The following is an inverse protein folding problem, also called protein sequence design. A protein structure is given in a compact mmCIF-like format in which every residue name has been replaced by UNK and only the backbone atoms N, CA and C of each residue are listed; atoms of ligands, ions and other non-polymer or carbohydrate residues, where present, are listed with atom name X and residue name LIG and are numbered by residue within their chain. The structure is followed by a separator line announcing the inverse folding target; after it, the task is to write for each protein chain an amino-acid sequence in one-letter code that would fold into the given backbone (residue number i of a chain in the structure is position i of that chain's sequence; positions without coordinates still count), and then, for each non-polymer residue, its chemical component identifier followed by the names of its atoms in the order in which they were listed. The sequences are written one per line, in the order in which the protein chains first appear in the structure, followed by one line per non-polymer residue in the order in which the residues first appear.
data_IF_218132213242
#
_entry.id   IF_218132213242
#
_cell.length_a   1.000
_cell.length_b   1.000
_cell.length_c   1.000
_cell.angle_alpha   90.00
_cell.angle_beta   90.00
_cell.angle_gamma   90.00
#
_symmetry.space_group_name_H-M   'P 1'
#
loop_
_entity.id
_entity.type
_entity.pdbx_description
1 polymer ?
#
# COMPACT_ATOMS: atom_id res chain seq x y z
N UNK A 1 24.17 -7.05 16.06
CA UNK A 1 22.71 -7.11 16.53
C UNK A 1 22.46 -8.20 15.85
N UNK A 2 22.51 -9.66 16.06
CA UNK A 2 22.10 -10.95 15.13
C UNK A 2 21.08 -10.95 15.63
N UNK A 3 19.72 -10.24 15.09
CA UNK A 3 18.27 -11.51 15.05
C UNK A 3 18.49 -12.71 14.72
N UNK A 4 18.69 -13.72 16.25
CA UNK A 4 17.86 -14.78 15.75
C UNK A 4 16.51 -15.08 15.54
N UNK A 5 15.99 -15.25 14.54
CA UNK A 5 14.87 -15.54 14.36
C UNK A 5 14.68 -16.90 14.43
N UNK A 6 13.70 -17.31 15.76
CA UNK A 6 13.23 -18.55 16.02
C UNK A 6 13.20 -19.33 14.70
N UNK A 7 13.73 -21.14 14.53
CA UNK A 7 13.40 -21.51 13.64
C UNK A 7 11.86 -21.96 13.67
N UNK A 8 11.55 -21.94 12.10
CA UNK A 8 9.89 -22.04 12.16
C UNK A 8 9.75 -23.60 12.33
N UNK A 9 9.11 -23.97 13.29
CA UNK A 9 8.49 -25.42 13.83
C UNK A 9 7.80 -26.20 12.87
N UNK A 10 7.76 -27.34 13.01
CA UNK A 10 6.77 -28.47 12.03
C UNK A 10 5.29 -28.12 12.64
N UNK A 11 5.31 -27.69 14.28
CA UNK A 11 3.95 -27.67 14.77
C UNK A 11 2.82 -26.68 14.35
N UNK A 12 3.83 -25.31 14.27
CA UNK A 12 3.50 -24.11 13.46
C UNK A 12 3.17 -23.79 12.47
N UNK A 13 3.91 -24.85 10.75
CA UNK A 13 3.13 -25.09 9.87
C UNK A 13 1.94 -25.92 9.90
N UNK A 14 1.35 -26.81 10.57
CA UNK A 14 0.13 -27.68 11.00
C UNK A 14 -0.75 -26.66 11.25
N UNK A 15 -0.31 -25.71 12.39
CA UNK A 15 -1.48 -24.81 12.24
C UNK A 15 -1.88 -24.10 11.32
N UNK A 16 -1.11 -23.71 10.38
CA UNK A 16 -1.39 -22.56 9.35
C UNK A 16 -2.22 -22.84 8.34
N UNK A 17 -3.21 -22.32 7.74
CA UNK A 17 -4.43 -22.51 6.87
C UNK A 17 -3.67 -23.31 5.14
N UNK A 18 -4.63 -23.73 4.48
CA UNK A 18 -3.96 -24.09 3.27
C UNK A 18 -3.90 -22.77 2.39
N UNK A 19 -4.51 -22.09 2.88
CA UNK A 19 -4.09 -20.87 1.64
C UNK A 19 -2.80 -19.93 2.12
N UNK A 20 -2.65 -19.89 3.33
CA UNK A 20 -1.26 -19.43 4.08
C UNK A 20 -0.44 -19.91 3.87
N UNK A 21 -0.30 -21.37 3.60
CA UNK A 21 0.59 -22.29 3.57
C UNK A 21 1.17 -22.00 1.70
N UNK A 22 0.46 -21.89 0.83
CA UNK A 22 0.50 -21.61 -0.86
C UNK A 22 1.00 -20.45 -0.95
N UNK A 23 0.73 -19.15 -0.03
CA UNK A 23 1.17 -17.83 -0.17
C UNK A 23 2.81 -17.98 0.16
N UNK A 24 3.17 -18.77 1.00
CA UNK A 24 4.30 -19.11 1.90
C UNK A 24 5.26 -19.88 1.04
N UNK A 25 4.66 -20.72 0.33
CA UNK A 25 5.37 -21.20 -0.68
C UNK A 25 5.64 -20.67 -1.72
N UNK A 26 4.97 -19.81 -2.40
CA UNK A 26 5.44 -19.32 -3.60
C UNK A 26 6.07 -18.06 -3.48
N UNK A 27 6.56 -17.87 -2.22
CA UNK A 27 7.45 -16.58 -1.58
C UNK A 27 8.49 -17.35 -1.38
N UNK A 28 8.66 -18.16 -0.92
CA UNK A 28 9.62 -19.17 -1.21
C UNK A 28 10.63 -19.49 -2.03
N UNK A 29 9.44 -20.12 -2.85
CA UNK A 29 10.09 -20.24 -4.03
C UNK A 29 10.34 -18.97 -4.96
N UNK A 30 10.00 -17.71 -5.50
CA UNK A 30 10.63 -16.38 -5.63
C UNK A 30 11.82 -16.02 -5.23
N UNK A 31 12.34 -16.53 -4.07
CA UNK A 31 13.07 -16.12 -3.22
C UNK A 31 14.18 -17.05 -3.42
N UNK A 32 14.04 -18.49 -3.81
CA UNK A 32 15.37 -19.61 -4.15
C UNK A 32 15.80 -19.10 -5.44
N UNK A 33 14.69 -18.71 -6.45
CA UNK A 33 14.91 -18.16 -7.80
C UNK A 33 15.82 -17.38 -7.45
N UNK A 34 16.32 -16.25 -7.05
CA UNK A 34 17.24 -15.38 -7.01
C UNK A 34 18.51 -15.59 -5.99
N UNK A 35 19.53 -16.39 -6.48
CA UNK A 35 20.24 -16.80 -5.27
C UNK A 35 21.54 -16.12 -5.30
N UNK A 36 21.73 -14.03 -5.74
CA UNK A 36 22.46 -12.84 -5.27
C UNK A 36 21.30 -12.75 -4.24
N UNK A 37 20.56 -12.34 -4.27
CA UNK A 37 19.41 -12.15 -2.99
C UNK A 37 19.75 -12.56 -1.48
N UNK A 38 19.66 -14.30 -2.04
CA UNK A 38 20.08 -15.55 -0.82
C UNK A 38 21.77 -15.23 0.07
N UNK A 39 22.41 -14.76 -0.91
CA UNK A 39 24.15 -14.92 -0.89
C UNK A 39 24.03 -13.76 0.02
N UNK A 40 22.95 -12.22 0.07
CA UNK A 40 23.28 -11.06 1.10
C UNK A 40 22.77 -11.67 2.25
N UNK A 41 22.04 -12.83 2.56
CA UNK A 41 21.54 -13.01 4.14
C UNK A 41 22.65 -13.57 4.85
N UNK A 42 22.46 -13.34 6.23
CA UNK A 42 23.55 -14.41 7.27
C UNK A 42 23.56 -15.88 6.80
N UNK A 43 22.66 -16.51 6.79
CA UNK A 43 22.16 -18.00 6.63
C UNK A 43 22.57 -18.18 4.97
N UNK A 44 22.83 -17.02 4.31
CA UNK A 44 22.99 -17.64 2.55
C UNK A 44 21.68 -18.40 2.45
N UNK A 45 20.48 -17.78 3.19
CA UNK A 45 19.17 -18.28 2.98
C UNK A 45 18.57 -19.82 2.61
N UNK A 46 19.09 -20.23 3.78
CA UNK A 46 19.66 -21.56 4.62
C UNK A 46 17.69 -21.57 4.87
N UNK A 47 17.86 -20.87 5.90
CA UNK A 47 16.05 -21.23 6.26
C UNK A 47 14.92 -20.41 5.68
N UNK A 48 15.04 -20.23 4.14
CA UNK A 48 14.26 -19.55 3.29
C UNK A 48 14.24 -20.81 2.96
N UNK A 49 15.13 -21.87 2.38
CA UNK A 49 14.89 -23.26 1.83
C UNK A 49 14.81 -24.16 3.04
N UNK A 50 14.59 -24.13 4.20
CA UNK A 50 14.18 -25.09 5.16
C UNK A 50 12.87 -24.95 5.20
N UNK A 51 12.12 -23.57 5.52
CA UNK A 51 10.89 -23.37 5.68
C UNK A 51 10.17 -24.35 4.01
N UNK A 52 11.09 -23.98 2.91
CA UNK A 52 10.08 -24.14 1.85
C UNK A 52 10.22 -25.38 1.74
N UNK A 53 10.97 -26.87 2.45
CA UNK A 53 10.65 -28.18 2.57
C UNK A 53 9.56 -28.18 3.30
N UNK A 54 9.58 -27.57 4.70
CA UNK A 54 8.49 -27.80 5.74
C UNK A 54 7.19 -27.53 4.67
N UNK A 55 6.75 -26.11 4.05
CA UNK A 55 5.92 -26.05 3.48
C UNK A 55 5.06 -26.92 2.60
N UNK A 56 5.94 -27.49 1.71
CA UNK A 56 6.44 -27.97 0.77
C UNK A 56 5.81 -29.29 0.89
N UNK A 57 6.21 -30.04 2.42
CA UNK A 57 5.54 -31.16 3.02
C UNK A 57 4.19 -31.15 3.60
N UNK A 58 4.29 -30.34 4.21
CA UNK A 58 2.73 -30.22 4.53
C UNK A 58 1.67 -29.82 4.04
N UNK A 59 1.58 -29.67 2.54
CA UNK A 59 0.93 -29.27 1.57
C UNK A 59 0.68 -30.79 0.79
N UNK A 60 1.42 -31.41 0.67
CA UNK A 60 1.90 -32.50 0.55
C UNK A 60 1.11 -33.63 1.24
N UNK A 61 1.10 -33.14 2.50
CA UNK A 61 0.43 -34.65 3.23
C UNK A 61 -1.13 -34.30 3.36
N UNK A 62 -1.25 -32.60 3.79
CA UNK A 62 -2.90 -32.51 3.22
C UNK A 62 -3.67 -32.86 2.20
N UNK A 63 -2.94 -32.80 0.84
CA UNK A 63 -3.39 -33.59 -0.19
C UNK A 63 -3.37 -35.09 -0.15
N UNK A 64 -3.01 -35.55 0.50
CA UNK A 64 -2.82 -37.26 0.94
C UNK A 64 -3.86 -37.71 1.87
N UNK A 65 -3.97 -36.52 2.77
CA UNK A 65 -4.62 -37.16 3.52
C UNK A 65 -6.04 -36.82 2.52
N UNK A 66 -6.22 -35.64 2.29
CA UNK A 66 -7.66 -35.21 1.55
C UNK A 66 -8.05 -36.44 0.64
N UNK A 67 -7.14 -37.12 -0.63
CA UNK A 67 -7.13 -38.30 -1.38
C UNK A 67 -7.76 -39.50 -0.41
N UNK A 68 -6.84 -39.45 0.77
CA UNK A 68 -7.08 -40.81 1.65
C UNK A 68 -8.55 -40.86 1.93
N UNK A 69 -9.00 -39.37 2.35
CA UNK A 69 -10.92 -38.99 2.64
C UNK A 69 -12.13 -39.59 1.68
N UNK A 70 -11.50 -39.17 0.48
CA UNK A 70 -12.16 -39.24 -0.67
C UNK A 70 -12.60 -40.57 -1.22
N UNK A 71 -11.31 -41.76 -0.45
CA UNK A 71 -11.80 -42.95 -0.97
C UNK A 71 -12.45 -44.07 0.40
N UNK A 72 -11.95 -43.63 1.37
CA UNK A 72 -12.80 -44.35 2.71
C UNK A 72 -14.26 -44.02 2.65
N UNK A 73 -14.93 -43.24 2.19
CA UNK A 73 -16.58 -43.08 2.21
C UNK A 73 -17.21 -44.05 1.12
N UNK A 74 -17.17 -45.27 1.23
CA UNK A 74 -19.01 -45.92 0.61
C UNK A 74 -19.95 -45.35 1.03
N UNK A 75 -20.25 -43.88 0.92
CA UNK A 75 -21.73 -43.56 0.84
C UNK A 75 -22.14 -42.89 -0.46
N UNK A 76 -22.94 -43.03 -0.68
CA UNK A 76 -23.61 -42.79 -1.91
C UNK A 76 -23.65 -41.32 -2.67
N UNK A 77 -23.02 -41.26 -3.80
CA UNK A 77 -22.44 -39.45 -4.57
C UNK A 77 -23.39 -38.40 -3.79
N UNK A 78 -23.16 -37.31 -3.58
CA UNK A 78 -23.57 -36.65 -3.26
C UNK A 78 -24.64 -35.97 -4.63
N UNK A 79 -25.85 -36.04 -4.90
CA UNK A 79 -26.26 -35.95 -5.81
C UNK A 79 -25.45 -34.65 -6.75
N UNK A 80 -25.85 -34.47 -7.65
CA UNK A 80 -25.21 -33.41 -8.18
C UNK A 80 -25.52 -31.82 -8.14
N UNK A 81 -26.88 -32.08 -7.31
CA UNK A 81 -27.50 -30.65 -6.85
C UNK A 81 -27.09 -30.55 -6.17
N UNK A 82 -26.33 -31.35 -5.03
CA UNK A 82 -26.06 -30.73 -3.24
C UNK A 82 -24.82 -30.36 -3.67
N UNK A 83 -24.02 -30.66 -4.35
CA UNK A 83 -22.56 -30.36 -4.98
C UNK A 83 -22.52 -28.78 -5.45
N UNK A 84 -23.52 -28.99 -6.57
CA UNK A 84 -23.62 -27.34 -7.44
C UNK A 84 -24.42 -26.12 -5.94
N UNK A 85 -24.94 -26.67 -5.14
CA UNK A 85 -25.88 -25.64 -4.00
C UNK A 85 -24.38 -25.54 -3.21
N UNK A 86 -23.22 -26.32 -2.68
CA UNK A 86 -22.56 -26.11 -1.85
C UNK A 86 -21.63 -25.25 -2.49
N UNK A 87 -21.50 -25.41 -4.07
CA UNK A 87 -20.61 -24.55 -5.20
C UNK A 87 -20.93 -22.92 -4.85
N UNK A 88 -22.70 -22.87 -5.12
CA UNK A 88 -22.88 -21.46 -5.61
C UNK A 88 -23.32 -20.71 -4.00
N UNK A 89 -23.29 -21.80 -2.97
CA UNK A 89 -22.92 -21.02 -1.47
C UNK A 89 -22.00 -20.44 -1.63
N UNK A 90 -20.29 -21.29 -1.80
CA UNK A 90 -19.07 -20.67 -1.86
C UNK A 90 -18.66 -19.63 -3.00
N UNK A 91 -19.19 -19.64 -3.96
CA UNK A 91 -19.23 -18.74 -4.78
C UNK A 91 -19.73 -17.21 -4.71
N UNK A 92 -20.88 -17.21 -3.38
CA UNK A 92 -21.57 -15.90 -3.34
C UNK A 92 -20.75 -15.31 -1.98
N UNK A 93 -20.06 -16.73 -1.15
CA UNK A 93 -19.63 -15.99 -0.09
C UNK A 93 -17.91 -15.20 -0.15
N UNK A 94 -17.20 -15.98 -1.31
CA UNK A 94 -16.39 -15.26 -2.01
C UNK A 94 -16.72 -13.93 -2.67
N UNK A 95 -17.72 -13.84 -3.10
CA UNK A 95 -18.14 -12.27 -3.44
C UNK A 95 -18.63 -11.65 -2.86
N UNK A 96 -19.01 -11.94 -1.39
CA UNK A 96 -19.17 -11.32 -0.70
C UNK A 96 -18.03 -10.70 0.11
N UNK A 97 -16.98 -11.43 0.06
CA UNK A 97 -15.91 -11.42 0.91
C UNK A 97 -15.06 -10.73 0.32
N UNK A 98 -15.14 -10.86 -1.31
CA UNK A 98 -13.84 -10.27 -2.33
C UNK A 98 -14.83 -8.73 -2.07
N UNK A 99 -16.05 -8.23 -2.07
CA UNK A 99 -16.66 -6.68 -1.92
C UNK A 99 -16.71 -6.41 -0.66
N UNK A 100 -16.44 -6.89 0.37
CA UNK A 100 -16.00 -5.97 2.00
C UNK A 100 -14.35 -5.67 1.93
N UNK A 101 -13.56 -6.83 1.03
CA UNK A 101 -11.99 -6.65 1.18
C UNK A 101 -11.78 -5.22 0.10
N UNK A 102 -12.97 -5.49 -1.12
CA UNK A 102 -12.29 -4.42 -2.34
C UNK A 102 -12.44 -2.82 -1.69
N UNK A 103 -11.53 -2.10 -1.05
CA UNK A 103 -11.97 -0.71 -1.05
C UNK A 103 -11.72 -0.42 -2.39
N UNK A 104 -12.14 -0.22 -3.10
CA UNK A 104 -12.19 0.68 -4.49
C UNK A 104 -10.86 1.61 -4.51
N UNK A 105 -9.90 1.19 -5.69
CA UNK A 105 -9.14 2.29 -5.69
C UNK A 105 -9.08 3.89 -5.42
N UNK A 106 -10.29 4.09 -5.58
CA UNK A 106 -10.30 5.36 -5.41
C UNK A 106 -11.16 6.30 -3.87
N UNK A 107 -11.31 4.50 -3.49
CA UNK A 107 -11.32 4.77 -1.64
C UNK A 107 -9.70 4.70 -0.83
N UNK A 108 -9.28 3.90 -1.50
CA UNK A 108 -7.55 3.71 -0.81
C UNK A 108 -7.16 4.93 -1.19
N UNK A 109 -7.21 5.84 -2.60
CA UNK A 109 -6.77 6.76 -2.64
C UNK A 109 -7.48 8.50 -1.46
N UNK A 110 -8.79 8.14 -1.49
CA UNK A 110 -9.07 9.06 -0.98
C UNK A 110 -8.50 8.84 0.77
N UNK A 111 -8.30 7.71 1.36
CA UNK A 111 -7.55 7.11 2.53
C UNK A 111 -6.67 7.81 2.66
N UNK A 112 -5.34 7.54 1.72
CA UNK A 112 -3.67 8.04 1.47
C UNK A 112 -4.19 9.72 1.44
N UNK A 113 -5.01 10.26 1.13
CA UNK A 113 -5.37 11.46 0.76
C UNK A 113 -5.58 12.27 1.91
N UNK A 114 -6.42 11.91 2.94
CA UNK A 114 -6.47 12.19 4.45
C UNK A 114 -5.63 12.51 4.91
N UNK A 115 -4.94 10.71 4.87
CA UNK A 115 -3.87 10.66 6.07
C UNK A 115 -2.54 11.28 6.16
N UNK A 116 -2.55 11.86 4.39
CA UNK A 116 -1.17 12.70 4.15
C UNK A 116 -1.34 14.22 4.22
N UNK A 117 -2.94 14.50 3.85
CA UNK A 117 -3.25 15.95 3.94
C UNK A 117 -2.85 16.89 4.03
N UNK A 118 -1.76 16.62 5.56
CA UNK A 118 -1.34 18.18 6.53
C UNK A 118 0.06 17.25 6.68
N UNK A 119 0.62 16.68 6.20
CA UNK A 119 1.94 16.28 6.67
C UNK A 119 2.61 16.99 5.12
N UNK A 120 3.36 17.73 5.73
CA UNK A 120 4.98 18.43 5.53
C UNK A 120 5.70 17.76 4.40
N UNK A 121 6.32 18.07 2.93
CA UNK A 121 6.61 17.39 2.14
C UNK A 121 7.97 17.62 2.60
N UNK A 122 9.14 17.45 3.08
CA UNK A 122 10.25 17.77 2.93
C UNK A 122 11.26 18.14 2.07
N UNK A 123 11.75 19.44 1.78
CA UNK A 123 12.81 19.91 0.72
C UNK A 123 14.04 18.88 0.33
N UNK A 124 14.76 18.82 1.79
CA UNK A 124 15.51 17.99 2.11
C UNK A 124 15.15 16.18 1.27
N UNK A 125 14.67 15.56 1.56
CA UNK A 125 13.64 14.49 1.12
C UNK A 125 13.65 14.55 -0.40
N UNK A 126 13.03 15.53 -0.54
CA UNK A 126 12.77 15.54 -2.38
C UNK A 126 13.96 15.80 -3.42
N UNK A 127 15.11 16.69 -2.77
CA UNK A 127 16.21 16.98 -3.23
C UNK A 127 16.79 15.23 -3.16
N UNK A 128 16.99 14.87 -1.76
CA UNK A 128 17.85 13.55 -2.18
C UNK A 128 17.39 12.57 -3.00
N UNK A 129 16.09 12.73 -3.11
CA UNK A 129 15.21 11.11 -4.08
C UNK A 129 15.47 11.85 -5.44
N UNK A 130 15.66 13.48 -6.24
CA UNK A 130 15.56 13.84 -6.77
C UNK A 130 17.16 13.23 -8.02
N UNK A 131 18.04 13.82 -6.73
CA UNK A 131 19.36 13.56 -7.78
C UNK A 131 19.82 12.34 -7.30
N UNK A 132 19.61 11.15 -6.62
CA UNK A 132 20.19 10.30 -6.15
C UNK A 132 21.62 9.84 -5.96
N UNK A 133 21.69 10.68 -5.04
CA UNK A 133 23.12 10.93 -4.88
C UNK A 133 24.15 11.67 -5.86
N UNK A 134 23.95 11.79 -7.01
CA UNK A 134 24.74 12.70 -7.79
C UNK A 134 25.48 13.50 -7.61
N UNK A 135 24.89 14.21 -6.46
CA UNK A 135 25.45 15.37 -6.33
C UNK A 135 25.47 15.46 -4.53
N UNK A 136 26.87 15.74 -4.24
CA UNK A 136 27.73 15.81 -2.66
C UNK A 136 26.59 16.42 -1.64
N UNK A 137 26.89 16.14 -0.95
CA UNK A 137 26.00 16.63 0.55
C UNK A 137 25.95 18.12 0.79
N UNK A 138 27.24 18.73 0.51
CA UNK A 138 27.46 20.32 0.80
C UNK A 138 26.50 21.13 -0.50
N UNK A 139 26.22 20.53 -1.71
CA UNK A 139 25.43 20.52 -2.75
C UNK A 139 23.92 20.76 -2.18
N UNK A 140 23.32 19.59 -1.96
CA UNK A 140 22.19 19.47 -1.19
C UNK A 140 21.89 19.68 0.10
N UNK A 141 22.79 20.46 0.47
CA UNK A 141 22.51 21.39 1.94
C UNK A 141 22.19 23.09 1.18
N UNK A 142 23.12 23.25 0.12
CA UNK A 142 22.85 24.64 -0.23
C UNK A 142 22.07 24.75 -1.52
N UNK A 143 20.74 24.16 -1.36
CA UNK A 143 19.67 23.50 -2.00
C UNK A 143 18.80 23.93 -0.99
N UNK A 144 18.84 22.74 0.11
CA UNK A 144 17.95 23.17 1.21
C UNK A 144 17.61 24.55 1.58
N UNK A 145 18.68 24.89 1.86
CA UNK A 145 19.24 26.36 2.39
C UNK A 145 18.90 27.72 2.04
N UNK A 146 18.54 27.15 0.49
CA UNK A 146 17.79 28.37 -0.53
C UNK A 146 16.38 28.62 -0.99
N UNK A 147 15.73 27.23 -0.21
CA UNK A 147 14.39 26.90 -0.60
C UNK A 147 14.13 27.52 0.82
N UNK A 148 12.55 28.77 0.52
CA UNK A 148 12.13 28.95 1.88
C UNK A 148 11.30 27.94 2.52
N UNK A 149 11.64 27.86 3.72
CA UNK A 149 10.83 26.98 4.71
C UNK A 149 9.35 26.57 4.61
N UNK A 150 8.47 27.72 3.79
CA UNK A 150 7.17 27.35 3.32
C UNK A 150 6.85 27.30 2.31
N UNK A 151 8.06 26.53 1.22
CA UNK A 151 7.21 26.32 0.23
C UNK A 151 7.09 25.30 -0.37
N UNK A 152 7.12 24.25 0.51
CA UNK A 152 5.85 23.05 0.39
C UNK A 152 4.80 23.37 0.79
N UNK A 153 3.52 23.72 0.97
CA UNK A 153 2.23 24.22 1.72
C UNK A 153 1.47 22.87 1.98
N UNK A 154 0.73 22.79 3.26
CA UNK A 154 0.35 21.63 3.47
C UNK A 154 -1.37 22.51 2.73
N UNK A 155 -2.26 21.24 2.93
CA UNK A 155 -3.46 21.68 2.52
C UNK A 155 -4.17 22.69 3.56
N UNK A 156 -4.34 23.33 4.65
CA UNK A 156 -4.74 24.06 5.09
C UNK A 156 -3.99 25.50 4.86
N UNK A 157 -2.73 25.32 4.96
CA UNK A 157 -2.14 26.48 4.37
C UNK A 157 -2.48 26.89 3.03
N UNK A 158 -2.40 26.01 2.11
CA UNK A 158 -3.08 26.22 0.63
C UNK A 158 -4.79 26.99 0.52
N UNK A 159 -5.03 26.46 1.53
CA UNK A 159 -6.90 26.83 1.45
C UNK A 159 -6.74 27.97 2.03
N UNK A 160 -5.60 28.78 3.53
CA UNK A 160 -5.79 29.69 4.02
C UNK A 160 -4.90 30.45 3.11
N UNK A 161 -4.29 30.39 2.13
CA UNK A 161 -3.46 31.66 1.15
C UNK A 161 -4.62 31.78 -0.37
N UNK A 162 -5.17 30.92 -0.43
CA UNK A 162 -6.26 31.25 -1.69
C UNK A 162 -7.56 31.77 -0.80
N UNK A 163 -7.61 31.63 -0.05
CA UNK A 163 -8.99 32.61 0.72
C UNK A 163 -8.80 34.09 1.21
N UNK A 164 -6.78 34.18 1.31
CA UNK A 164 -6.61 35.12 1.57
C UNK A 164 -6.08 36.12 0.21
N UNK A 165 -5.91 35.30 -0.92
CA UNK A 165 -5.70 35.87 -2.25
C UNK A 165 -6.92 36.49 -2.73
N UNK A 166 -8.42 35.47 -2.53
CA UNK A 166 -9.53 35.75 -2.82
C UNK A 166 -9.97 37.06 -2.27
N UNK A 167 -10.01 37.55 -1.41
CA UNK A 167 -10.72 38.73 -0.51
C UNK A 167 -9.56 39.27 -0.94
N UNK A 168 -7.99 39.53 -1.11
CA UNK A 168 -7.38 40.79 -1.83
C UNK A 168 -7.86 41.11 -3.25
N UNK A 169 -8.45 40.47 -4.08
CA UNK A 169 -8.50 40.72 -5.55
C UNK A 169 -10.41 40.76 -5.38
N UNK A 170 -10.76 40.32 -4.69
CA UNK A 170 -12.48 41.61 -4.16
C UNK A 170 -12.13 42.78 -3.77
N UNK A 171 -11.12 42.84 -2.60
CA UNK A 171 -11.17 44.19 -2.76
C UNK A 171 -10.16 45.05 -3.31
N UNK A 172 -9.58 44.64 -4.08
CA UNK A 172 -8.83 45.80 -5.29
C UNK A 172 -10.32 45.71 -6.28
N UNK A 173 -11.12 45.07 -6.80
CA UNK A 173 -12.10 45.40 -7.56
C UNK A 173 -12.53 46.14 -7.29
N UNK A 174 -13.39 46.18 -5.98
CA UNK A 174 -14.59 47.29 -5.66
C UNK A 174 -13.88 48.67 -5.19
N UNK A 175 -12.48 48.82 -5.15
CA UNK A 175 -11.54 50.04 -5.24
C UNK A 175 -11.51 50.44 -6.25
N UNK A 176 -11.05 49.20 -7.61
CA UNK A 176 -11.23 50.14 -9.07
C UNK A 176 -12.93 50.83 -9.13
N UNK A 177 -13.61 49.89 -9.07
CA UNK A 177 -15.40 50.50 -9.28
C UNK A 177 -15.63 51.69 -8.54
N UNK A 178 -15.40 51.71 -7.06
CA UNK A 178 -15.33 52.38 -6.28
C UNK A 178 -14.76 54.34 -6.90
N UNK A 179 -13.54 54.15 -7.43
CA UNK A 179 -12.58 55.16 -8.28
C UNK A 179 -13.51 55.34 -9.83
N UNK A 180 -13.82 54.59 -9.95
CA UNK A 180 -14.59 54.67 -11.38
C UNK A 180 -15.71 55.62 -11.28
N UNK A 181 -16.56 55.39 -10.20
CA UNK A 181 -17.93 55.83 -9.72
C UNK A 181 -17.60 57.35 -9.61
N UNK A 182 -16.68 57.07 -8.84
CA UNK A 182 -15.86 59.01 -8.12
C UNK A 182 -15.66 59.92 -9.35
N UNK A 183 -15.06 58.90 -10.76
CA UNK A 183 -14.65 59.55 -11.87
C UNK A 183 -16.24 60.08 -12.42
N UNK A 184 -16.82 59.14 -13.01
CA UNK A 184 -18.16 59.52 -13.39
C UNK A 184 -19.24 60.46 -12.82
N UNK A 185 -19.25 60.51 -11.40
CA UNK A 185 -19.93 61.50 -10.62
C UNK A 185 -19.22 63.24 -10.68
N UNK A 186 -17.84 63.65 -11.26
CA UNK A 186 -16.77 64.39 -11.26
C UNK A 186 -17.27 64.98 -13.15
N UNK A 187 -17.49 64.03 -13.77
CA UNK A 187 -18.16 64.84 -15.07
C UNK A 187 -19.42 65.49 -15.06
N UNK A 188 -19.10 66.89 -15.51
CA UNK A 188 -20.59 67.94 -15.55
C UNK A 188 -21.14 67.08 -16.35
N UNK A 189 -22.25 67.01 -16.43
CA UNK A 189 -23.41 67.19 -17.67
C UNK A 189 -23.40 68.21 -19.19
#
# INVERSE_FOLDING_TARGET
MTSTSTPLTEAETQGMSTAELRINLERCARLIDHPSLLQRLPDHGEGIRHRHVLFTKEVERREIESAKAKTTTDEAPPTTEALERRRRDNETAQLAEASKMATSPADAAREIGEKYKHCRVSVEDTVRRMYEGVVSEAEVQRIVQSVPPSYFLTYEETCAMERRLAKEARRAELQKLAAESARQSLKPQ
#
